data_IF_762263696218
#
_entry.id   IF_762263696218
#
_cell.length_a   1.000
_cell.length_b   1.000
_cell.length_c   1.000
_cell.angle_alpha   90.00
_cell.angle_beta   90.00
_cell.angle_gamma   90.00
#
_symmetry.space_group_name_H-M   'P 1'
#
loop_
_entity.id
_entity.type
_entity.pdbx_description
1 polymer ?
#
# COMPACT_ATOMS: atom_id res chain seq x y z
N UNK A 1 11.74 -6.38 16.20
CA UNK A 1 10.42 -7.13 16.03
C UNK A 1 10.40 -6.59 14.34
N UNK A 2 11.10 -7.61 13.86
CA UNK A 2 10.94 -7.95 12.41
C UNK A 2 9.35 -7.99 11.77
N UNK A 3 9.35 -8.42 10.36
CA UNK A 3 8.48 -9.06 9.23
C UNK A 3 8.65 -10.34 10.04
N UNK A 4 7.17 -10.60 10.40
CA UNK A 4 6.40 -12.13 10.97
C UNK A 4 7.07 -13.46 9.81
N UNK A 5 6.47 -13.08 8.40
CA UNK A 5 6.64 -13.67 7.22
C UNK A 5 7.67 -13.56 6.49
N UNK A 6 8.46 -13.91 6.01
CA UNK A 6 9.46 -14.17 4.89
C UNK A 6 9.23 -14.31 3.37
N UNK A 7 8.36 -14.71 3.22
CA UNK A 7 7.90 -15.32 1.93
C UNK A 7 7.62 -13.97 1.12
N UNK A 8 7.91 -14.04 -0.65
CA UNK A 8 7.61 -12.84 -1.36
C UNK A 8 5.93 -13.88 -2.43
N UNK A 9 5.08 -13.28 -2.82
CA UNK A 9 4.11 -13.42 -3.82
C UNK A 9 3.65 -12.37 -4.40
N UNK A 10 4.23 -12.77 -5.82
CA UNK A 10 3.37 -11.89 -6.61
C UNK A 10 2.08 -11.91 -7.10
N UNK A 11 0.84 -11.07 -6.72
CA UNK A 11 -0.19 -11.19 -7.55
C UNK A 11 -0.65 -10.95 -9.16
N UNK A 12 -0.15 -11.56 -9.95
CA UNK A 12 -0.40 -11.16 -11.66
C UNK A 12 -1.75 -10.76 -11.79
N UNK A 13 -1.83 -9.78 -11.95
CA UNK A 13 -3.19 -8.67 -12.34
C UNK A 13 -3.22 -8.55 -13.74
N UNK A 14 -2.01 -8.09 -14.42
CA UNK A 14 -1.42 -6.83 -15.22
C UNK A 14 -0.49 -7.23 -16.13
N UNK A 15 0.31 -7.97 -15.53
CA UNK A 15 1.93 -8.67 -15.95
C UNK A 15 2.92 -7.33 -15.71
N UNK A 16 2.68 -6.32 -15.20
CA UNK A 16 3.53 -5.51 -14.71
C UNK A 16 4.59 -5.77 -14.18
N UNK A 17 4.70 -6.88 -13.10
CA UNK A 17 5.73 -7.16 -12.17
C UNK A 17 6.24 -8.49 -12.62
N UNK A 18 5.89 -9.19 -13.95
CA UNK A 18 6.39 -10.11 -15.03
C UNK A 18 7.59 -9.06 -15.71
N UNK A 19 7.48 -7.98 -16.02
CA UNK A 19 8.25 -7.42 -16.50
C UNK A 19 9.39 -7.13 -16.02
N UNK A 20 9.91 -7.06 -14.43
CA UNK A 20 10.91 -6.73 -13.82
C UNK A 20 11.69 -7.60 -13.64
N UNK A 21 12.54 -7.71 -14.73
CA UNK A 21 13.90 -8.73 -14.85
C UNK A 21 14.27 -9.50 -13.33
N UNK A 22 14.82 -8.43 -12.46
CA UNK A 22 15.26 -8.94 -11.54
C UNK A 22 14.40 -9.26 -10.38
N UNK A 23 13.30 -8.22 -10.27
CA UNK A 23 12.50 -8.86 -8.50
C UNK A 23 12.13 -10.26 -9.39
N UNK A 24 11.74 -10.32 -10.41
CA UNK A 24 11.54 -12.30 -10.45
C UNK A 24 12.47 -13.13 -10.68
N UNK A 25 13.60 -12.74 -9.61
CA UNK A 25 14.55 -13.45 -9.66
C UNK A 25 14.67 -13.76 -8.64
N UNK A 26 14.12 -12.86 -7.69
CA UNK A 26 13.77 -13.58 -6.00
C UNK A 26 13.01 -14.80 -6.52
N UNK A 27 13.60 -15.74 -5.39
CA UNK A 27 12.47 -16.76 -4.68
C UNK A 27 10.99 -16.25 -4.29
N UNK A 28 10.25 -16.29 -4.91
CA UNK A 28 8.64 -16.05 -5.06
C UNK A 28 7.63 -17.05 -5.09
N UNK A 29 6.53 -17.00 -5.06
CA UNK A 29 5.37 -17.21 -5.46
C UNK A 29 4.15 -16.61 -6.29
N UNK A 30 4.02 -17.20 -7.36
CA UNK A 30 3.13 -16.13 -8.17
C UNK A 30 1.62 -16.77 -8.33
N UNK A 31 0.78 -16.02 -8.01
CA UNK A 31 -0.77 -16.42 -7.88
C UNK A 31 -1.42 -15.07 -9.28
N UNK A 32 -1.61 -16.54 -10.17
CA UNK A 32 -2.25 -15.76 -11.50
C UNK A 32 -3.48 -15.26 -10.68
N UNK A 33 -4.06 -13.98 -11.35
CA UNK A 33 -5.14 -13.22 -11.29
C UNK A 33 -5.83 -12.78 -12.42
N UNK A 34 -5.25 -12.62 -13.32
CA UNK A 34 -5.70 -11.83 -14.66
C UNK A 34 -6.95 -12.17 -15.60
N UNK A 35 -6.73 -13.26 -15.37
CA UNK A 35 -8.13 -14.38 -15.54
C UNK A 35 -9.42 -14.37 -15.11
N UNK A 36 -9.34 -13.48 -14.08
CA UNK A 36 -10.69 -12.65 -13.27
C UNK A 36 -10.99 -11.71 -13.90
N UNK A 37 -12.51 -12.06 -14.64
CA UNK A 37 -12.99 -10.59 -15.05
C UNK A 37 -13.06 -9.68 -13.57
N UNK A 38 -14.04 -8.40 -13.94
CA UNK A 38 -14.22 -7.57 -13.16
C UNK A 38 -13.69 -7.21 -12.24
N UNK A 39 -12.34 -7.09 -12.36
CA UNK A 39 -10.78 -6.68 -11.19
C UNK A 39 -10.42 -4.94 -11.51
N UNK A 40 -10.25 -4.95 -12.81
CA UNK A 40 -9.70 -3.65 -12.61
C UNK A 40 -10.65 -2.56 -12.46
N UNK A 41 -9.54 -1.50 -11.03
CA UNK A 41 -10.24 -0.46 -10.26
C UNK A 41 -11.58 -0.63 -9.30
N UNK A 42 -12.32 -2.26 -10.36
CA UNK A 42 -13.67 -1.98 -9.37
C UNK A 42 -13.59 -3.67 -9.14
N UNK A 43 -13.49 -4.09 -8.18
CA UNK A 43 -13.65 -5.61 -7.58
C UNK A 43 -14.98 -5.89 -7.31
N UNK A 44 -16.05 -6.86 -8.19
CA UNK A 44 -17.39 -7.30 -7.62
C UNK A 44 -16.84 -8.55 -6.55
N UNK A 45 -17.90 -8.99 -5.68
CA UNK A 45 -17.73 -9.71 -4.35
C UNK A 45 -17.43 -11.21 -5.36
N UNK A 46 -18.19 -11.80 -6.51
CA UNK A 46 -17.80 -13.11 -6.85
C UNK A 46 -15.94 -12.75 -7.46
N UNK A 47 -15.58 -11.92 -7.69
CA UNK A 47 -14.50 -11.19 -8.24
C UNK A 47 -13.21 -11.43 -6.89
N UNK A 48 -13.65 -10.88 -6.02
CA UNK A 48 -13.19 -10.94 -4.68
C UNK A 48 -12.68 -12.27 -3.95
N UNK A 49 -13.59 -13.15 -4.04
CA UNK A 49 -14.39 -14.50 -3.61
C UNK A 49 -13.08 -15.54 -4.27
N UNK A 50 -13.09 -15.32 -5.33
CA UNK A 50 -12.43 -15.93 -6.25
C UNK A 50 -10.37 -15.66 -5.98
N UNK A 51 -10.30 -14.00 -5.84
CA UNK A 51 -8.84 -13.68 -5.57
C UNK A 51 -8.77 -14.52 -3.90
N UNK A 52 -9.69 -14.12 -2.98
CA UNK A 52 -9.51 -14.94 -1.89
C UNK A 52 -9.25 -16.35 -1.95
N UNK A 53 -9.77 -17.14 -2.57
CA UNK A 53 -10.00 -18.38 -2.93
C UNK A 53 -8.44 -18.86 -3.15
N UNK A 54 -8.04 -18.00 -4.25
CA UNK A 54 -6.00 -18.21 -4.61
C UNK A 54 -5.16 -17.91 -3.88
N UNK A 55 -5.67 -16.78 -2.80
CA UNK A 55 -4.93 -16.06 -2.12
C UNK A 55 -5.07 -16.83 -0.71
N UNK A 56 -5.76 -18.07 -0.32
CA UNK A 56 -5.71 -18.81 0.74
C UNK A 56 -5.08 -20.00 0.79
N UNK A 57 -4.77 -20.63 -0.67
CA UNK A 57 -3.67 -21.58 -0.92
C UNK A 57 -2.29 -21.35 -1.21
N UNK A 58 -2.20 -20.13 -1.09
CA UNK A 58 -0.76 -19.74 -0.66
C UNK A 58 0.15 -20.32 0.27
N UNK A 59 1.62 -20.52 -0.01
CA UNK A 59 2.58 -21.08 0.29
C UNK A 59 3.76 -19.94 1.34
N UNK A 60 3.50 -18.78 0.48
CA UNK A 60 4.57 -17.82 0.88
C UNK A 60 3.62 -16.50 1.43
N UNK A 61 4.18 -16.23 2.74
CA UNK A 61 3.60 -15.00 3.42
C UNK A 61 4.49 -14.38 3.65
N UNK A 62 4.35 -13.12 3.77
CA UNK A 62 5.58 -11.77 3.95
C UNK A 62 5.43 -10.58 3.58
N UNK A 63 5.67 -10.88 1.65
CA UNK A 63 5.45 -9.27 1.45
C UNK A 63 4.63 -9.78 0.28
N UNK A 64 3.85 -8.62 -0.37
CA UNK A 64 2.97 -9.52 -1.29
C UNK A 64 3.11 -7.95 -2.38
N UNK A 65 3.45 -8.67 -3.73
CA UNK A 65 3.65 -7.56 -4.69
C UNK A 65 2.71 -7.43 -5.43
N UNK A 66 1.73 -6.20 -6.02
CA UNK A 66 0.29 -6.11 -6.83
C UNK A 66 0.76 -4.96 -7.74
N UNK A 67 -0.01 -5.36 -8.73
CA UNK A 67 0.56 -4.55 -10.10
C UNK A 67 0.05 -3.60 -9.93
N UNK A 68 -0.34 -2.91 -11.01
CA UNK A 68 -1.00 -1.15 -10.88
C UNK A 68 -1.89 -0.91 -9.93
N UNK A 69 -1.55 0.24 -9.57
CA UNK A 69 -2.83 1.13 -8.38
C UNK A 69 -4.28 0.60 -8.57
N UNK A 70 -5.00 0.46 -9.72
CA UNK A 70 -5.79 -0.05 -9.97
C UNK A 70 -6.81 -1.12 -9.40
N UNK A 71 -5.72 -2.17 -8.58
CA UNK A 71 -5.84 -3.48 -7.70
C UNK A 71 -5.45 -3.44 -6.45
N UNK A 72 -5.50 -2.21 -5.89
CA UNK A 72 -4.83 -1.77 -4.67
C UNK A 72 -5.97 -2.35 -3.70
N UNK A 73 -7.68 -2.41 -3.86
CA UNK A 73 -8.15 -2.73 -3.15
C UNK A 73 -8.18 -4.40 -2.43
N UNK A 74 -7.17 -5.29 -2.91
CA UNK A 74 -6.92 -6.38 -2.86
C UNK A 74 -6.28 -6.19 -1.42
N UNK A 75 -5.32 -5.61 -0.94
CA UNK A 75 -4.88 -5.37 0.25
C UNK A 75 -5.65 -5.11 1.39
N UNK A 76 -7.09 -4.80 1.01
CA UNK A 76 -8.78 -5.24 1.57
C UNK A 76 -8.60 -6.77 2.41
N UNK A 77 -7.93 -7.70 0.94
CA UNK A 77 -8.38 -9.32 1.20
C UNK A 77 -7.22 -9.75 1.64
N UNK A 78 -5.86 -9.36 1.73
CA UNK A 78 -4.84 -9.84 2.74
C UNK A 78 -5.17 -9.32 4.04
N UNK A 79 -6.08 -7.53 4.15
CA UNK A 79 -5.73 -7.42 5.56
C UNK A 79 -7.21 -8.40 6.58
N UNK A 80 -7.85 -8.64 5.84
CA UNK A 80 -8.70 -9.48 6.09
C UNK A 80 -8.59 -10.99 6.83
N UNK A 81 -7.59 -11.57 6.22
CA UNK A 81 -6.85 -12.86 6.74
C UNK A 81 -6.10 -12.29 8.00
N UNK A 82 -5.94 -11.58 8.78
CA UNK A 82 -5.86 -10.98 10.00
C UNK A 82 -5.99 -11.61 11.16
N UNK A 83 -6.17 -12.64 11.93
CA UNK A 83 -6.93 -13.07 13.09
C UNK A 83 -6.80 -12.50 14.47
N UNK A 84 -5.23 -11.83 14.52
CA UNK A 84 -4.76 -10.54 15.93
C UNK A 84 -5.45 -9.14 15.76
N UNK A 85 -5.76 -9.03 16.92
CA UNK A 85 -5.29 -7.06 16.74
C UNK A 85 -4.39 -6.43 16.46
N UNK A 86 -4.58 -5.53 15.26
CA UNK A 86 -3.21 -4.95 14.41
C UNK A 86 -3.80 -3.62 14.14
N UNK A 87 -2.77 -2.78 13.42
CA UNK A 87 -2.94 -1.64 12.97
C UNK A 87 -2.66 -1.12 11.66
N UNK A 88 -3.16 -0.86 11.16
CA UNK A 88 -2.67 -0.50 9.34
C UNK A 88 -1.48 0.43 9.17
N UNK A 89 -0.91 0.18 8.77
CA UNK A 89 -0.05 1.94 8.00
C UNK A 89 -0.10 1.95 6.65
N UNK A 90 -0.51 2.89 6.10
CA UNK A 90 -0.63 2.84 4.56
C UNK A 90 -0.10 4.18 4.51
N UNK A 91 0.80 4.04 3.40
CA UNK A 91 1.80 5.10 2.53
C UNK A 91 1.30 5.28 0.91
N UNK A 92 0.53 6.49 0.57
CA UNK A 92 -0.35 6.54 -0.34
C UNK A 92 -0.48 8.08 -0.28
N UNK A 93 -0.57 8.33 -1.70
CA UNK A 93 -1.07 9.68 -1.87
C UNK A 93 -2.56 9.95 -1.97
N UNK A 94 -3.37 9.10 -1.58
CA UNK A 94 -4.56 8.81 -1.67
C UNK A 94 -5.28 8.57 -0.50
N UNK A 95 -6.41 8.56 0.12
CA UNK A 95 -7.09 8.42 1.42
C UNK A 95 -7.66 7.05 1.72
N UNK A 96 -7.99 6.48 0.08
CA UNK A 96 -8.78 5.05 -0.23
C UNK A 96 -10.17 5.31 0.76
N UNK A 97 -10.61 6.12 1.27
CA UNK A 97 -11.42 6.42 2.33
C UNK A 97 -12.99 6.33 1.74
N UNK A 98 -12.92 6.74 0.28
CA UNK A 98 -14.83 7.25 -0.85
C UNK A 98 -15.09 5.82 -0.05
N UNK A 99 -16.40 6.43 -0.32
CA UNK A 99 -17.76 5.24 0.15
C UNK A 99 -17.86 4.18 -1.93
N UNK A 100 -17.90 2.72 -1.30
CA UNK A 100 -18.46 1.88 -2.07
C UNK A 100 -19.17 2.47 -2.96
N UNK A 101 -18.88 2.28 -4.47
CA UNK A 101 -19.79 3.12 -5.82
C UNK A 101 -21.30 1.91 -5.52
N UNK A 102 -21.17 1.16 -4.63
CA UNK A 102 -22.16 0.20 -4.71
C UNK A 102 -22.19 -0.44 -3.45
N UNK A 103 -23.11 -1.35 -3.27
CA UNK A 103 -23.47 -2.09 -1.99
C UNK A 103 -21.97 -3.35 -2.51
N UNK A 104 -22.12 -3.76 -3.85
CA UNK A 104 -21.31 -5.11 -4.51
C UNK A 104 -20.11 -4.74 -5.17
N UNK A 105 -19.89 -3.58 -4.86
CA UNK A 105 -18.33 -3.00 -5.41
C UNK A 105 -17.17 -2.59 -4.61
N UNK A 106 -16.01 -3.43 -4.58
CA UNK A 106 -14.92 -2.49 -3.85
C UNK A 106 -14.00 -2.09 -4.80
N UNK A 107 -13.66 -0.67 -4.44
CA UNK A 107 -12.92 0.18 -5.59
C UNK A 107 -11.15 0.02 -5.10
N UNK A 108 -10.41 0.73 -5.72
CA UNK A 108 -9.06 1.17 -4.93
C UNK A 108 -9.36 2.67 -4.10
N UNK A 109 -10.25 3.10 -4.70
CA UNK A 109 -10.15 4.06 -3.90
C UNK A 109 -11.50 4.26 -2.39
N UNK A 110 -11.78 3.10 -2.45
CA UNK A 110 -12.97 3.12 -1.23
C UNK A 110 -12.46 1.96 -0.32
N UNK A 111 -11.31 0.71 -0.61
CA UNK A 111 -10.82 -0.29 0.21
C UNK A 111 -10.45 -0.13 1.92
N UNK A 112 -10.10 1.38 2.19
CA UNK A 112 -9.57 1.30 3.96
C UNK A 112 -11.13 1.39 4.22
N UNK A 113 -12.11 2.44 3.36
CA UNK A 113 -13.89 2.38 4.14
C UNK A 113 -13.85 1.21 4.63
N UNK A 114 -14.31 0.29 3.46
CA UNK A 114 -14.62 -1.17 4.17
C UNK A 114 -13.45 -1.87 5.07
N UNK A 115 -11.81 -1.76 4.64
CA UNK A 115 -11.12 -2.54 5.94
C UNK A 115 -11.59 -1.68 7.58
N UNK A 116 -11.63 -0.57 7.51
CA UNK A 116 -12.16 -0.18 9.38
C UNK A 116 -13.25 -0.71 9.39
N UNK A 117 -13.98 -1.37 9.15
CA UNK A 117 -15.30 -2.34 9.63
C UNK A 117 -14.92 -3.40 9.77
N UNK A 118 -13.24 -4.15 9.68
CA UNK A 118 -12.34 -5.26 10.02
C UNK A 118 -12.62 -5.48 11.81
N UNK A 119 -12.76 -6.76 12.20
CA UNK A 119 -12.90 -6.79 13.68
C UNK A 119 -11.59 -6.37 14.33
N UNK A 120 -10.56 -7.33 13.16
CA UNK A 120 -9.55 -7.16 13.98
C UNK A 120 -8.63 -5.52 14.10
N UNK A 121 -8.67 -4.66 12.47
CA UNK A 121 -8.53 -3.36 12.43
C UNK A 121 -8.61 -2.42 13.49
N UNK A 122 -7.61 -2.35 14.62
CA UNK A 122 -8.06 -1.13 15.51
C UNK A 122 -7.64 0.66 15.23
N UNK A 123 -6.48 0.70 14.01
CA UNK A 123 -6.52 1.81 13.80
C UNK A 123 -5.60 1.66 12.61
N UNK A 124 -6.34 3.20 11.69
CA UNK A 124 -5.23 3.37 10.43
C UNK A 124 -4.34 4.26 10.59
N UNK A 125 -3.26 4.87 10.24
CA UNK A 125 -2.45 5.72 10.01
C UNK A 125 -2.61 5.59 8.62
N UNK A 126 -2.76 6.67 7.70
CA UNK A 126 -2.21 7.05 6.71
C UNK A 126 -1.10 8.57 6.27
N UNK A 127 -0.18 7.77 5.07
CA UNK A 127 0.94 8.93 5.52
C UNK A 127 0.93 9.24 3.77
N UNK A 128 1.22 10.42 3.77
CA UNK A 128 1.80 11.17 2.42
C UNK A 128 0.69 11.58 1.66
N UNK A 129 -0.55 11.43 2.14
CA UNK A 129 -1.90 11.47 1.57
C UNK A 129 -1.95 12.50 1.34
N UNK A 130 -2.71 13.38 0.12
CA UNK A 130 -2.95 14.61 -0.27
C UNK A 130 -3.89 15.19 0.63
N UNK A 131 -4.24 16.39 1.46
CA UNK A 131 -5.35 16.93 2.05
C UNK A 131 -6.58 16.64 0.75
N UNK A 132 -6.62 16.72 -0.10
CA UNK A 132 -7.88 16.67 -1.26
C UNK A 132 -8.49 15.09 -1.00
N UNK A 133 -7.87 14.19 -1.09
CA UNK A 133 -8.48 12.98 -0.99
C UNK A 133 -8.77 12.58 0.40
N UNK A 134 -8.98 13.41 1.13
CA UNK A 134 -9.95 13.15 2.31
C UNK A 134 -11.49 14.47 2.77
N UNK A 135 -11.33 14.99 1.13
CA UNK A 135 -12.52 15.53 1.26
C UNK A 135 -13.77 14.62 0.77
N UNK A 136 -14.94 14.91 1.72
CA UNK A 136 -15.92 14.03 1.75
C UNK A 136 -15.83 12.47 2.36
N UNK A 137 -14.47 12.39 3.27
CA UNK A 137 -14.92 10.97 4.03
C UNK A 137 -15.68 11.20 4.91
N UNK A 138 -16.49 10.41 4.90
CA UNK A 138 -17.33 9.90 6.10
C UNK A 138 -17.37 10.14 8.07
N UNK A 139 -17.93 10.68 8.55
CA UNK A 139 -17.27 11.35 9.94
C UNK A 139 -17.37 10.21 11.08
N UNK A 140 -18.00 9.24 10.77
CA UNK A 140 -18.28 8.21 11.41
C UNK A 140 -16.34 7.09 11.44
N UNK A 141 -16.15 7.35 10.43
CA UNK A 141 -14.75 7.25 10.03
C UNK A 141 -13.47 7.32 10.80
N UNK A 142 -13.17 8.38 10.97
CA UNK A 142 -12.45 9.90 11.47
C UNK A 142 -11.81 9.41 12.80
N UNK A 143 -12.44 8.84 14.13
CA UNK A 143 -11.96 8.36 15.35
C UNK A 143 -10.79 7.27 15.14
N UNK A 144 -10.94 6.31 14.26
CA UNK A 144 -10.43 4.94 13.83
C UNK A 144 -8.77 5.39 13.19
N UNK A 145 -8.59 6.75 12.30
CA UNK A 145 -7.76 7.39 11.26
C UNK A 145 -6.83 8.19 12.17
N UNK A 146 -5.60 8.62 11.90
CA UNK A 146 -4.62 9.22 12.14
C UNK A 146 -4.03 9.51 10.60
N UNK A 147 -3.02 10.81 10.41
CA UNK A 147 -3.20 11.79 9.10
C UNK A 147 -1.96 11.93 9.67
N UNK A 148 -0.99 11.79 8.84
CA UNK A 148 0.04 12.05 8.45
C UNK A 148 0.57 13.01 7.23
N UNK A 149 0.34 14.00 6.66
CA UNK A 149 0.36 14.53 5.43
C UNK A 149 2.01 14.91 5.08
N UNK A 150 2.31 15.19 3.82
CA UNK A 150 3.41 15.41 3.52
C UNK A 150 4.24 16.13 3.62
N UNK A 151 3.28 17.37 2.79
CA UNK A 151 3.22 18.92 3.32
C UNK A 151 2.43 19.22 4.02
N UNK A 152 2.94 20.76 3.82
CA UNK A 152 1.63 21.51 4.90
C UNK A 152 0.78 21.99 4.00
N UNK A 153 -0.51 21.85 3.95
CA UNK A 153 -1.49 22.77 3.19
C UNK A 153 -2.53 23.55 4.37
N UNK A 154 -2.62 24.88 3.58
CA UNK A 154 -3.37 26.02 4.03
C UNK A 154 -4.52 25.56 4.06
N UNK A 155 -5.42 24.13 3.22
CA UNK A 155 -6.99 24.17 3.44
C UNK A 155 -7.32 23.69 4.61
N UNK A 156 -8.34 24.78 4.89
CA UNK A 156 -8.83 24.46 6.42
C UNK A 156 -9.77 23.26 6.33
N UNK A 157 -9.27 22.27 5.99
CA UNK A 157 -10.34 20.76 5.91
C UNK A 157 -10.28 19.95 6.93
N UNK A 158 -8.96 20.19 7.50
CA UNK A 158 -8.72 18.71 8.51
C UNK A 158 -8.69 19.04 10.09
N UNK A 159 -9.91 19.14 10.35
CA UNK A 159 -10.01 18.61 11.91
C UNK A 159 -9.80 17.31 12.07
N UNK A 160 -9.27 16.84 11.67
CA UNK A 160 -8.97 15.30 12.12
C UNK A 160 -8.22 15.45 13.71
N UNK A 161 -8.97 14.49 14.19
CA UNK A 161 -8.89 14.87 15.59
C UNK A 161 -7.25 14.31 16.16
N UNK A 162 -6.69 13.17 14.88
CA UNK A 162 -4.98 12.70 14.90
C UNK A 162 -3.94 13.42 13.27
N UNK A 163 -4.90 14.58 13.57
CA UNK A 163 -3.83 14.96 12.72
C UNK A 163 -2.39 15.66 12.64
N UNK A 164 -1.11 14.96 12.18
CA UNK A 164 0.11 15.15 12.39
C UNK A 164 0.88 16.71 11.73
N UNK A 165 1.67 17.00 12.07
CA UNK A 165 2.72 18.38 11.43
C UNK A 165 3.19 17.46 10.25
N UNK A 166 3.52 18.01 9.32
CA UNK A 166 3.94 17.61 7.71
C UNK A 166 5.43 16.83 8.12
N UNK A 167 5.09 15.79 7.08
CA UNK A 167 6.80 15.75 7.08
C UNK A 167 7.74 16.34 6.90
N UNK A 168 7.45 17.23 5.80
CA UNK A 168 8.27 18.45 5.06
C UNK A 168 8.78 19.42 5.86
N UNK A 169 8.15 19.54 6.72
CA UNK A 169 8.11 20.25 8.02
C UNK A 169 9.07 20.06 9.56
N UNK A 170 8.69 18.57 9.24
CA UNK A 170 9.67 17.92 11.26
C UNK A 170 10.27 17.30 10.51
N UNK A 171 10.73 16.68 8.95
CA UNK A 171 11.63 15.14 8.77
C UNK A 171 11.18 14.35 9.17
N UNK A 172 11.73 12.97 8.42
CA UNK A 172 10.72 11.38 7.94
C UNK A 172 10.97 11.06 10.00
N UNK A 173 12.05 11.15 10.21
CA UNK A 173 12.32 10.57 12.04
C UNK A 173 11.53 11.41 12.53
N UNK A 174 11.51 12.63 12.79
CA UNK A 174 10.29 12.70 13.80
C UNK A 174 9.12 12.72 13.47
N UNK A 175 8.35 12.68 12.54
CA UNK A 175 7.06 12.21 11.60
C UNK A 175 7.15 10.64 12.50
N UNK A 176 7.82 9.77 12.18
CA UNK A 176 7.85 8.52 12.90
C UNK A 176 8.02 8.53 14.39
N UNK A 177 8.51 9.41 14.84
CA UNK A 177 8.13 8.98 16.79
C UNK A 177 6.42 9.16 16.68
N UNK A 178 6.32 10.60 16.49
CA UNK A 178 4.84 10.40 16.31
C UNK A 178 3.86 9.77 15.75
N UNK A 179 4.00 8.77 14.23
CA UNK A 179 3.49 7.43 14.40
C UNK A 179 3.12 6.81 14.88
N UNK A 180 5.13 6.56 15.72
CA UNK A 180 4.61 4.96 16.57
C UNK A 180 4.00 5.25 17.64
N UNK A 181 3.51 6.10 18.33
CA UNK A 181 2.78 6.69 19.50
C UNK A 181 1.76 6.58 19.08
N UNK A 182 1.47 6.74 18.22
CA UNK A 182 0.22 6.98 17.34
C UNK A 182 -0.76 5.21 17.33
N UNK A 183 0.22 4.85 17.13
CA UNK A 183 -0.03 3.17 16.68
C UNK A 183 -0.45 1.88 18.45
N UNK A 184 -1.81 1.99 18.75
CA UNK A 184 -2.17 1.06 19.61
C UNK A 184 -1.23 -0.47 19.83
N UNK A 185 -1.93 -0.97 18.73
CA UNK A 185 -1.48 -2.53 19.01
C UNK A 185 0.76 -2.49 18.45
N UNK A 186 0.27 -3.85 19.07
CA UNK A 186 2.26 -4.79 18.89
C UNK A 186 2.04 -5.08 17.46
N UNK A 187 0.98 -5.26 16.69
CA UNK A 187 1.19 -5.84 15.70
C UNK A 187 0.60 -5.07 14.53
N UNK A 188 1.61 -4.56 13.71
CA UNK A 188 1.09 -3.85 12.33
C UNK A 188 0.96 -4.79 10.58
N UNK A 189 0.20 -4.03 10.06
CA UNK A 189 0.44 -4.71 8.35
C UNK A 189 0.36 -2.54 7.88
N UNK A 190 1.75 -3.18 6.57
CA UNK A 190 2.20 -2.02 6.09
C UNK A 190 1.33 -2.35 4.48
N UNK A 191 0.83 -1.33 3.96
CA UNK A 191 0.32 -0.91 2.75
C UNK A 191 0.80 0.23 1.99
N UNK A 192 1.53 -0.30 0.72
CA UNK A 192 2.62 0.71 -0.02
C UNK A 192 1.63 0.75 -1.44
N UNK A 193 1.21 1.70 -1.87
CA UNK A 193 1.27 2.57 -2.89
C UNK A 193 2.26 3.38 -3.30
N UNK A 194 2.52 3.43 -3.92
CA UNK A 194 3.98 3.40 -4.88
C UNK A 194 4.24 5.03 -5.29
N UNK A 195 2.51 5.29 -5.65
CA UNK A 195 2.01 6.93 -6.06
C UNK A 195 2.29 8.09 -4.79
N UNK A 196 2.64 7.39 -3.68
CA UNK A 196 3.27 8.08 -2.51
C UNK A 196 4.70 8.96 -2.89
N UNK A 197 5.10 8.16 -3.60
CA UNK A 197 6.31 8.36 -4.29
C UNK A 197 6.49 9.72 -4.93
N UNK A 198 7.21 10.52 -5.32
CA UNK A 198 7.87 11.40 -6.59
C UNK A 198 8.07 10.85 -7.71
N UNK A 199 7.53 11.61 -9.39
CA UNK A 199 7.79 10.91 -10.05
C UNK A 199 9.29 10.95 -10.71
N UNK A 200 10.07 11.51 -10.12
CA UNK A 200 11.50 11.12 -10.40
C UNK A 200 12.32 9.72 -9.99
N UNK A 201 11.58 9.07 -8.94
CA UNK A 201 11.61 8.13 -8.08
C UNK A 201 11.02 6.83 -8.64
N UNK A 202 9.66 7.00 -9.15
CA UNK A 202 8.78 5.92 -9.39
C UNK A 202 7.70 6.56 -10.60
N UNK A 203 6.82 6.07 -11.44
CA UNK A 203 6.38 6.39 -12.79
C UNK A 203 4.79 5.42 -12.12
N UNK A 204 3.56 5.77 -12.00
CA UNK A 204 2.53 5.05 -11.92
C UNK A 204 1.11 5.23 -12.37
N UNK A 205 0.70 5.00 -12.19
CA UNK A 205 -0.99 5.32 -13.71
C UNK A 205 -1.49 6.06 -12.43
N UNK A 206 -1.75 6.55 -11.42
CA UNK A 206 -2.56 7.46 -10.50
C UNK A 206 -1.80 8.83 -10.36
N UNK A 207 -1.87 9.61 -10.32
CA UNK A 207 -1.83 10.89 -9.56
C UNK A 207 -0.52 10.65 -8.58
N UNK A 208 0.53 11.31 -8.78
CA UNK A 208 1.86 11.10 -7.60
C UNK A 208 2.31 12.01 -6.37
N UNK A 209 1.94 11.57 -5.87
CA UNK A 209 2.66 12.19 -4.33
C UNK A 209 4.00 12.92 -4.50
N UNK A 210 5.00 13.44 -3.73
CA UNK A 210 5.96 13.69 -3.49
C UNK A 210 7.50 13.33 -2.81
N UNK A 211 6.64 12.09 -2.05
CA UNK A 211 8.19 11.74 -1.06
C UNK A 211 9.03 10.92 -1.88
N UNK A 212 9.93 11.11 -1.22
CA UNK A 212 11.27 10.57 -1.88
C UNK A 212 11.39 8.63 -1.34
N UNK A 213 12.17 8.10 -2.03
CA UNK A 213 12.27 6.54 -1.77
C UNK A 213 13.04 6.58 -0.82
N UNK A 214 13.87 7.57 -0.35
CA UNK A 214 14.77 7.45 0.84
C UNK A 214 14.05 7.90 1.70
N UNK A 215 13.15 8.71 1.89
CA UNK A 215 12.05 8.31 3.65
C UNK A 215 11.55 7.29 3.76
N UNK A 216 10.92 6.96 2.47
CA UNK A 216 9.59 5.61 2.52
C UNK A 216 10.45 4.03 3.30
N UNK A 217 12.05 4.03 2.69
CA UNK A 217 12.84 3.13 3.20
C UNK A 217 13.21 3.54 4.69
N UNK A 218 13.20 4.53 5.36
CA UNK A 218 14.05 4.92 6.36
C UNK A 218 12.43 4.80 7.20
N UNK A 219 11.56 5.25 7.05
CA UNK A 219 10.27 4.83 7.40
C UNK A 219 10.09 3.35 8.02
N UNK A 220 10.11 2.62 6.67
CA UNK A 220 9.89 0.87 6.96
C UNK A 220 10.81 0.73 7.74
N UNK A 221 12.42 1.17 7.75
CA UNK A 221 13.74 0.30 8.97
C UNK A 221 12.94 0.85 10.29
N UNK A 222 12.57 1.55 10.27
CA UNK A 222 11.88 2.53 11.61
C UNK A 222 10.32 0.95 12.15
N UNK A 223 9.76 1.35 11.33
CA UNK A 223 8.27 0.39 11.81
C UNK A 223 8.86 -1.00 11.71
N UNK A 224 9.55 -1.78 10.97
CA UNK A 224 9.75 -3.33 10.87
C UNK A 224 10.86 -3.63 11.78
N UNK A 225 11.62 -2.35 12.62
CA UNK A 225 12.41 -2.41 13.87
C UNK A 225 11.48 -2.51 14.90
N UNK A 226 10.38 -1.56 15.41
CA UNK A 226 9.63 -1.57 16.51
C UNK A 226 8.04 -1.85 16.29
N UNK A 227 7.84 -3.17 15.80
CA UNK A 227 6.50 -3.59 15.81
C UNK A 227 6.73 -4.81 14.37
N UNK A 228 5.46 -5.52 15.55
CA UNK A 228 5.74 -6.81 14.44
C UNK A 228 5.03 -6.80 13.14
N UNK A 229 5.60 -7.09 12.07
CA UNK A 229 5.24 -6.66 10.79
C UNK A 229 3.80 -8.13 10.71
N UNK A 230 3.12 -8.02 10.29
CA UNK A 230 1.94 -9.32 10.32
C UNK A 230 2.55 -9.32 8.19
N UNK A 231 2.52 -8.33 7.47
CA UNK A 231 2.55 -8.34 5.94
C UNK A 231 2.87 -7.27 5.79
N UNK A 232 3.23 -7.37 4.24
CA UNK A 232 3.13 -5.97 3.57
C UNK A 232 2.97 -6.15 2.06
N UNK A 233 1.95 -5.22 1.52
CA UNK A 233 1.93 -5.04 0.25
C UNK A 233 2.26 -3.80 -0.33
N UNK A 234 2.60 -4.14 -1.89
CA UNK A 234 3.63 -3.15 -2.92
C UNK A 234 2.53 -2.71 -3.72
N UNK A 235 1.53 -2.16 -4.32
CA UNK A 235 1.42 -1.25 -5.66
C UNK A 235 1.80 -0.08 -6.59
N UNK A 236 0.94 -0.11 -7.33
CA UNK A 236 1.65 1.03 -8.14
C UNK A 236 2.54 1.35 -9.21
N UNK A 237 2.42 -0.09 -10.05
CA UNK A 237 2.97 0.03 -11.11
C UNK A 237 2.06 0.30 -12.71
N UNK A 238 3.02 1.13 -13.00
CA UNK A 238 2.94 1.31 -14.65
C UNK A 238 2.77 0.40 -15.32
N UNK A 239 1.23 0.22 -16.12
CA UNK A 239 1.29 -1.27 -16.90
C UNK A 239 1.56 -0.35 -18.31
N UNK A 240 2.10 -1.14 -19.37
CA UNK A 240 2.75 -1.37 -20.09
C UNK A 240 2.10 -2.11 -21.49
N UNK A 241 1.62 -1.39 -22.40
CA UNK A 241 0.92 -2.54 -23.57
C UNK A 241 2.28 -3.65 -24.11
N UNK A 242 1.88 -5.03 -23.98
CA UNK A 242 3.37 -5.81 -24.43
C UNK A 242 3.98 -5.37 -25.62
N UNK A 243 2.96 -4.48 -26.69
CA UNK A 243 4.00 -3.85 -28.01
C UNK A 243 4.83 -2.56 -28.03
N UNK A 244 4.40 -2.02 -26.95
CA UNK A 244 5.26 -0.60 -26.23
C UNK A 244 6.06 -1.11 -25.19
N UNK A 245 6.67 -2.01 -24.62
CA UNK A 245 7.18 -2.46 -23.49
C UNK A 245 8.55 -2.49 -24.22
N UNK A 246 9.16 -2.29 -25.22
CA UNK A 246 10.42 -2.29 -25.86
C UNK A 246 10.67 -0.90 -25.94
N UNK A 247 9.46 0.41 -25.78
CA UNK A 247 10.08 2.27 -25.95
C UNK A 247 10.79 2.21 -24.91
N UNK A 248 12.18 3.03 -25.40
CA UNK A 248 12.69 3.44 -24.26
C UNK A 248 12.09 4.13 -22.83
N UNK A 249 11.30 4.86 -22.98
CA UNK A 249 10.46 6.06 -21.90
C UNK A 249 9.87 4.63 -21.59
N UNK A 250 9.27 3.65 -21.56
CA UNK A 250 8.24 2.28 -21.35
C UNK A 250 9.74 1.59 -20.39
N UNK A 251 10.81 1.39 -20.94
CA UNK A 251 12.09 0.68 -20.25
C UNK A 251 12.18 1.20 -18.81
N UNK A 252 12.70 2.90 -19.23
CA UNK A 252 13.07 3.31 -17.99
C UNK A 252 11.94 3.22 -16.67
N UNK A 253 10.62 3.15 -17.60
CA UNK A 253 9.62 3.68 -16.28
C UNK A 253 9.75 1.96 -15.70
N UNK A 254 9.22 1.06 -15.95
CA UNK A 254 10.05 -0.60 -15.46
C UNK A 254 11.23 -0.20 -15.14
N UNK A 255 11.97 0.23 -14.86
CA UNK A 255 13.71 0.00 -14.02
C UNK A 255 13.44 0.65 -13.09
N UNK A 256 12.56 1.81 -12.73
CA UNK A 256 12.48 2.73 -12.21
C UNK A 256 11.73 2.45 -10.78
N UNK A 257 10.37 1.46 -11.44
CA UNK A 257 9.26 0.82 -10.75
C UNK A 257 10.33 -0.77 -9.91
N UNK A 258 11.18 -1.31 -10.49
CA UNK A 258 11.93 -2.19 -10.59
C UNK A 258 12.89 -1.97 -9.14
N UNK A 259 12.93 -0.82 -9.42
CA UNK A 259 14.79 -0.42 -8.11
C UNK A 259 13.80 -0.20 -6.98
N UNK A 260 12.50 0.70 -7.39
CA UNK A 260 11.78 0.57 -5.24
C UNK A 260 11.19 -0.64 -5.25
N UNK A 261 11.23 -1.38 -5.85
CA UNK A 261 10.32 -2.85 -5.49
C UNK A 261 11.76 -3.46 -5.13
N UNK A 262 12.89 -3.62 -5.52
CA UNK A 262 14.11 -4.18 -4.87
C UNK A 262 14.44 -3.41 -3.79
N UNK A 263 14.24 -2.13 -3.47
CA UNK A 263 14.58 -1.36 -2.23
C UNK A 263 13.82 -1.69 -0.84
N UNK A 264 12.40 -1.64 -1.25
CA UNK A 264 11.56 -1.92 -0.73
C UNK A 264 11.22 -3.08 -0.15
N UNK A 265 11.67 -4.63 -0.58
CA UNK A 265 11.73 -5.97 -0.37
C UNK A 265 13.04 -6.19 0.39
N UNK A 266 14.14 -5.41 0.09
CA UNK A 266 15.44 -5.65 0.75
C UNK A 266 15.39 -5.02 2.07
N UNK A 267 14.45 -4.12 2.25
CA UNK A 267 14.59 -3.26 3.67
C UNK A 267 13.53 -4.03 4.70
N UNK A 268 12.58 -4.84 3.92
CA UNK A 268 11.64 -5.58 4.65
C UNK A 268 12.23 -6.78 4.86
N UNK A 269 12.72 -7.21 4.67
CA UNK A 269 14.13 -8.64 4.76
C UNK A 269 14.88 -8.39 5.37
N UNK A 270 15.56 -7.22 5.16
CA UNK A 270 17.25 -7.22 5.77
C UNK A 270 17.14 -6.73 7.46
N UNK A 271 16.28 -6.53 8.18
CA UNK A 271 16.19 -6.50 9.33
C UNK A 271 15.59 -7.45 10.55
N UNK A 272 17.12 -8.63 10.28
CA UNK A 272 17.20 -9.56 11.71
C UNK A 272 18.68 -9.09 12.13
N UNK A 273 18.47 -8.43 13.69
CA UNK A 273 19.40 -8.85 14.82
C UNK A 273 18.27 -9.22 16.22
#
# INVERSE_FOLDING_TARGET
MGLVKRGVTILDFDHSIESQQWLMKIPHETIELNDIPSTKKFCDWNALQQIRSRLSKRGQRGITFVGSGDYHYVSYALLSEIEQPFSLILFDNHSDMLDSPSQNLLSCGSWVNNALNLPNLKKTVVIGASPISFSNIPESLRPKVAYTPYTSSHTRTLDYIHTTTSITSQGIHRAMRTILSLIPTKNIYISIDKDVLNQKEVLTNWDQGQMTLTELLTALEILIRKKSVCGVDVCGEMTADPLERFKPEKKLYIEKNEHANLKILQTCLDHVS
#
